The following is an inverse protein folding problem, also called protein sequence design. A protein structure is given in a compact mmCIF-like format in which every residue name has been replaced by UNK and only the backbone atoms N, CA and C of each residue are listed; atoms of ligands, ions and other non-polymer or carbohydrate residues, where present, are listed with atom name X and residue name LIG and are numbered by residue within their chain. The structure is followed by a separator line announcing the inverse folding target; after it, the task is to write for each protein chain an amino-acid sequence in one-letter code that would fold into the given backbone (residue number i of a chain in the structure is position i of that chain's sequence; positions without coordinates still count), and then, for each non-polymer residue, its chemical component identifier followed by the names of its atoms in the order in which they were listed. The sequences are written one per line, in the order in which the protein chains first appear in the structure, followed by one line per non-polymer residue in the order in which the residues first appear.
data_IF_546229829272
#
_entry.id   IF_546229829272
#
_cell.length_a   1.000
_cell.length_b   1.000
_cell.length_c   1.000
_cell.angle_alpha   90.00
_cell.angle_beta   90.00
_cell.angle_gamma   90.00
#
_symmetry.space_group_name_H-M   'P 1'
#
loop_
_entity.id
_entity.type
_entity.pdbx_description
1 polymer ?
#
# COMPACT_ATOMS: atom_id res chain seq x y z
N UNK A 1 -25.73 -2.70 13.82
CA UNK A 1 -24.96 -2.47 12.87
C UNK A 1 -24.26 -3.35 11.79
N UNK A 2 -24.04 -2.06 11.09
CA UNK A 2 -23.72 -3.28 9.69
C UNK A 2 -22.18 -3.11 9.93
N UNK A 3 -21.42 -4.19 9.00
CA UNK A 3 -19.98 -4.49 9.19
C UNK A 3 -19.30 -3.69 8.24
N UNK A 4 -18.19 -2.85 9.34
CA UNK A 4 -17.66 -1.96 8.59
C UNK A 4 -17.21 -2.10 7.17
N UNK A 5 -17.00 -0.62 6.36
CA UNK A 5 -16.67 -1.05 4.67
C UNK A 5 -15.14 -1.44 4.72
N UNK A 6 -14.48 -2.40 3.62
CA UNK A 6 -13.04 -2.42 3.34
C UNK A 6 -12.99 -1.45 2.45
N UNK A 7 -12.28 -0.59 3.00
CA UNK A 7 -12.08 0.28 1.92
C UNK A 7 -10.49 0.36 1.35
N UNK A 8 -9.66 0.06 -0.34
CA UNK A 8 -8.61 0.17 -0.63
C UNK A 8 -7.74 1.76 -0.41
N UNK A 9 -6.59 1.37 0.39
CA UNK A 9 -6.31 2.93 0.09
C UNK A 9 -4.36 2.29 -0.15
N UNK A 10 -4.25 3.06 -1.62
CA UNK A 10 -2.65 3.05 -1.61
C UNK A 10 -1.78 4.11 -1.03
N UNK A 11 -0.97 3.85 -0.34
CA UNK A 11 0.02 5.13 -0.12
C UNK A 11 1.26 5.38 -1.13
N UNK A 12 1.23 6.78 -2.15
CA UNK A 12 1.59 7.31 -3.10
C UNK A 12 2.81 8.51 -2.55
N UNK A 13 3.80 8.92 -2.56
CA UNK A 13 4.12 10.31 -1.97
C UNK A 13 4.88 10.07 -1.32
N UNK A 14 5.67 8.68 0.00
CA UNK A 14 7.08 8.99 0.07
C UNK A 14 7.96 9.50 -0.69
N UNK A 15 9.46 10.31 -0.37
CA UNK A 15 10.07 10.14 -0.90
C UNK A 15 11.31 8.82 -0.29
N UNK A 16 11.99 7.95 -0.91
CA UNK A 16 12.93 7.15 -0.81
C UNK A 16 13.62 7.98 0.17
N UNK A 17 13.59 6.98 1.84
CA UNK A 17 14.79 7.82 2.77
C UNK A 17 16.00 7.81 2.33
N UNK A 18 16.73 7.11 1.32
CA UNK A 18 17.98 6.67 0.84
C UNK A 18 18.30 7.78 -0.14
N UNK A 19 17.26 7.64 -1.69
CA UNK A 19 17.99 8.33 -2.78
C UNK A 19 16.73 9.64 -2.58
N UNK A 20 15.89 10.49 -1.96
CA UNK A 20 15.00 11.01 -2.23
C UNK A 20 13.80 11.16 -3.69
N UNK A 21 13.89 9.98 -4.51
CA UNK A 21 13.25 9.94 -5.27
C UNK A 21 12.16 9.49 -4.99
N UNK A 22 11.17 9.91 -5.76
CA UNK A 22 9.18 9.53 -5.53
C UNK A 22 9.33 7.97 -6.01
N UNK A 23 9.77 7.61 -5.04
CA UNK A 23 9.29 5.93 -5.04
C UNK A 23 8.25 5.50 -6.45
N UNK A 24 7.07 6.07 -5.70
CA UNK A 24 5.69 6.15 -6.15
C UNK A 24 5.69 6.49 -8.03
N UNK A 25 6.86 7.08 -8.76
CA UNK A 25 6.86 7.38 -10.19
C UNK A 25 8.03 6.74 -10.75
N UNK A 26 8.58 5.75 -9.87
CA UNK A 26 9.29 5.00 -10.34
C UNK A 26 8.64 3.59 -11.44
N UNK A 27 9.14 3.60 -12.95
CA UNK A 27 8.99 3.17 -13.72
C UNK A 27 9.18 1.29 -13.83
N UNK A 28 8.30 0.82 -13.72
CA UNK A 28 8.32 -0.93 -14.74
C UNK A 28 8.88 -0.89 -15.82
N UNK A 29 9.79 -2.07 -15.65
CA UNK A 29 9.97 -2.12 -17.40
C UNK A 29 9.23 -1.77 -18.64
N UNK A 30 8.32 -2.15 -18.27
CA UNK A 30 6.96 -1.72 -19.65
C UNK A 30 6.80 -0.35 -19.47
N UNK A 31 7.12 0.51 -19.27
CA UNK A 31 7.10 2.12 -18.54
C UNK A 31 5.83 2.68 -17.78
N UNK A 32 5.00 1.57 -17.05
CA UNK A 32 4.39 2.20 -16.11
C UNK A 32 4.87 2.50 -14.51
N UNK A 33 4.36 3.07 -13.83
CA UNK A 33 4.59 3.59 -12.83
C UNK A 33 3.96 2.72 -11.82
N UNK A 34 5.04 2.89 -10.60
CA UNK A 34 4.60 1.79 -9.24
C UNK A 34 3.17 2.47 -8.70
N UNK A 35 2.56 3.45 -9.00
CA UNK A 35 1.47 3.93 -8.15
C UNK A 35 0.08 3.05 -8.87
N UNK A 36 0.68 3.41 -10.37
CA UNK A 36 -0.50 2.74 -11.27
C UNK A 36 -0.47 1.30 -11.63
N UNK A 37 0.87 0.38 -11.24
CA UNK A 37 0.92 -0.68 -11.21
C UNK A 37 -0.09 -1.23 -9.64
N UNK A 38 -0.29 -0.71 -8.75
CA UNK A 38 -0.99 -0.93 -7.55
C UNK A 38 -2.41 -0.81 -7.55
N UNK A 39 -2.53 0.60 -8.39
CA UNK A 39 -3.57 1.03 -8.54
C UNK A 39 -4.44 -0.33 -9.53
N UNK A 40 -3.95 -0.71 -10.47
CA UNK A 40 -4.29 -1.92 -11.37
C UNK A 40 -4.75 -3.02 -10.38
N UNK A 41 -3.71 -3.40 -9.12
CA UNK A 41 -3.58 -4.27 -8.20
C UNK A 41 -4.94 -4.34 -7.47
N UNK A 42 -5.21 -2.91 -7.18
CA UNK A 42 -6.28 -2.99 -6.46
C UNK A 42 -7.92 -3.16 -7.33
N UNK A 43 -7.65 -2.09 -8.75
CA UNK A 43 -8.45 -2.62 -9.26
C UNK A 43 -9.55 -3.55 -9.51
N UNK A 44 -8.59 -4.65 -9.48
CA UNK A 44 -8.40 -6.09 -10.08
C UNK A 44 -9.51 -6.84 -8.34
N UNK A 45 -8.71 -6.28 -7.14
CA UNK A 45 -9.67 -6.72 -5.89
C UNK A 45 -10.83 -6.27 -5.40
N UNK A 46 -11.17 -4.92 -5.70
CA UNK A 46 -11.86 -4.00 -5.58
C UNK A 46 -12.75 -3.17 -6.71
N UNK A 47 -13.67 -4.29 -7.23
CA UNK A 47 -14.55 -3.88 -8.75
C UNK A 47 -15.20 -2.84 -8.06
N UNK A 48 -16.17 -2.20 -9.17
CA UNK A 48 -17.16 -1.40 -8.92
C UNK A 48 -18.25 -1.60 -8.32
N UNK A 49 -18.43 -0.92 -7.58
CA UNK A 49 -18.82 0.60 -7.40
C UNK A 49 -17.61 1.10 -6.14
N UNK A 50 -17.07 0.39 -6.10
CA UNK A 50 -15.93 0.99 -4.70
C UNK A 50 -14.91 1.69 -5.05
N UNK A 51 -14.76 2.90 -4.55
CA UNK A 51 -13.49 3.91 -4.76
C UNK A 51 -12.41 3.30 -4.20
N UNK A 52 -11.38 3.76 -4.71
CA UNK A 52 -10.04 3.25 -4.49
C UNK A 52 -9.71 4.75 -3.86
N UNK A 53 -8.64 4.47 -2.79
CA UNK A 53 -8.24 6.35 -2.61
C UNK A 53 -6.78 5.81 -2.19
N UNK A 54 -6.01 7.14 -2.74
CA UNK A 54 -4.64 7.22 -3.02
C UNK A 54 -4.06 8.41 -2.14
N UNK A 55 -3.33 8.19 -0.64
CA UNK A 55 -3.50 9.07 0.13
C UNK A 55 -1.83 9.96 -0.50
N UNK A 56 -1.46 11.15 -0.66
CA UNK A 56 -0.72 11.83 -1.48
C UNK A 56 0.16 13.06 -0.25
N UNK A 57 1.28 12.81 0.18
CA UNK A 57 1.92 13.84 0.73
C UNK A 57 1.83 15.30 0.00
N UNK A 58 1.53 16.69 0.36
CA UNK A 58 1.17 18.24 -0.11
C UNK A 58 2.93 18.34 -1.08
N UNK A 59 3.81 17.78 -1.05
CA UNK A 59 5.32 18.02 -1.32
C UNK A 59 5.86 16.74 -2.46
N UNK A 60 4.76 15.87 -2.61
CA UNK A 60 5.01 14.66 -3.54
C UNK A 60 5.28 15.14 -5.12
N UNK A 61 5.83 14.64 -5.98
CA UNK A 61 5.51 14.81 -7.42
C UNK A 61 5.12 14.11 -7.71
N UNK A 62 3.91 14.83 -8.45
CA UNK A 62 2.84 14.02 -9.59
C UNK A 62 3.46 13.60 -11.11
N UNK A 63 2.43 13.07 -11.99
CA UNK A 63 2.42 13.17 -12.80
C UNK A 63 1.09 13.54 -14.18
N UNK A 64 0.39 13.70 -15.06
CA UNK A 64 -0.55 14.10 -15.86
C UNK A 64 -1.46 13.43 -15.47
N UNK A 65 -1.68 12.06 -15.12
CA UNK A 65 -2.67 11.14 -14.65
C UNK A 65 -3.35 11.79 -12.85
N UNK A 66 -2.30 12.14 -12.45
CA UNK A 66 -2.33 12.39 -10.69
C UNK A 66 -2.79 13.74 -10.72
N UNK A 67 -2.24 14.62 -11.51
CA UNK A 67 -2.97 15.84 -12.03
C UNK A 67 -3.94 16.11 -12.73
N UNK A 68 -4.22 15.19 -13.13
CA UNK A 68 -6.05 14.98 -13.58
C UNK A 68 -6.84 14.95 -12.44
N UNK A 69 -6.54 13.69 -11.63
CA UNK A 69 -7.46 13.45 -10.88
C UNK A 69 -7.52 14.41 -9.49
N UNK A 70 -6.74 15.51 -9.58
CA UNK A 70 -6.28 16.65 -8.46
C UNK A 70 -7.19 17.62 -8.80
N UNK A 71 -7.17 17.82 -10.20
CA UNK A 71 -7.84 18.76 -10.52
C UNK A 71 -9.33 18.49 -10.95
N UNK A 72 -10.09 17.34 -10.87
CA UNK A 72 -11.35 16.73 -10.95
C UNK A 72 -12.33 16.64 -9.80
N UNK A 73 -11.27 16.62 -8.86
CA UNK A 73 -11.65 16.92 -7.34
C UNK A 73 -12.03 18.61 -6.92
N UNK A 74 -11.74 19.34 -7.73
CA UNK A 74 -11.76 20.72 -8.00
C UNK A 74 -13.28 21.02 -8.42
N UNK A 75 -13.23 20.80 -9.76
CA UNK A 75 -14.55 20.56 -10.47
C UNK A 75 -15.90 19.87 -10.00
N UNK A 76 -16.38 19.51 -9.04
CA UNK A 76 -17.60 19.00 -8.71
C UNK A 76 -18.69 19.52 -9.28
N UNK A 77 -19.22 19.74 -10.64
CA UNK A 77 -20.61 20.31 -10.85
C UNK A 77 -20.64 19.09 -12.35
N UNK A 78 -21.59 18.56 -12.13
CA UNK A 78 -22.59 17.49 -13.16
C UNK A 78 -21.87 16.14 -13.54
N UNK A 79 -22.53 15.44 -13.33
CA UNK A 79 -22.69 13.81 -13.83
C UNK A 79 -23.59 13.72 -14.47
N UNK A 80 -23.69 13.34 -15.69
CA UNK A 80 -24.62 13.56 -16.83
C UNK A 80 -23.82 12.11 -17.48
N UNK A 81 -24.15 10.37 -17.30
CA UNK A 81 -23.43 9.57 -18.48
C UNK A 81 -23.41 8.42 -18.18
N UNK A 82 -24.21 7.47 -18.66
CA UNK A 82 -24.24 6.12 -18.39
C UNK A 82 -23.06 5.33 -19.33
N UNK A 83 -21.98 5.20 -18.40
CA UNK A 83 -21.18 3.85 -19.20
C UNK A 83 -20.75 3.18 -18.10
N UNK A 84 -20.09 1.90 -17.98
CA UNK A 84 -19.20 1.59 -16.98
C UNK A 84 -17.90 1.63 -16.23
N UNK A 85 -18.06 2.81 -15.69
CA UNK A 85 -16.72 3.82 -15.31
C UNK A 85 -16.02 2.66 -14.42
N UNK A 86 -14.44 2.79 -14.71
CA UNK A 86 -13.53 2.16 -13.96
C UNK A 86 -13.68 2.46 -12.36
N UNK A 87 -13.28 1.67 -11.66
CA UNK A 87 -13.15 1.89 -9.98
C UNK A 87 -12.73 3.84 -9.84
N UNK A 88 -13.80 4.58 -9.15
CA UNK A 88 -13.99 5.82 -8.69
C UNK A 88 -12.20 5.75 -8.00
N UNK A 89 -10.87 6.80 -8.37
CA UNK A 89 -10.34 6.75 -7.72
C UNK A 89 -10.44 8.12 -7.40
N UNK A 90 -10.26 8.71 -6.21
CA UNK A 90 -9.85 9.78 -4.94
C UNK A 90 -8.49 10.44 -4.07
N UNK A 91 -7.85 11.25 -4.42
CA UNK A 91 -6.71 11.44 -3.71
C UNK A 91 -7.00 11.77 -2.58
N UNK A 92 -6.16 11.08 -1.20
CA UNK A 92 -6.67 11.80 -0.25
C UNK A 92 -5.31 12.60 -0.06
N UNK A 93 -5.08 14.20 0.05
CA UNK A 93 -3.84 14.36 1.01
C UNK A 93 -3.86 14.80 1.86
N UNK A 94 -2.03 14.38 2.55
CA UNK A 94 -1.43 14.73 3.97
C UNK A 94 -1.86 15.48 4.64
N UNK A 95 -2.44 15.86 5.41
CA UNK A 95 -2.94 16.77 5.85
C UNK A 95 -2.02 17.35 7.34
N UNK A 96 -0.89 18.47 7.39
CA UNK A 96 0.24 18.15 9.01
C UNK A 96 -0.87 18.41 10.00
N UNK A 97 -0.82 18.06 11.56
CA UNK A 97 -1.30 18.10 12.58
C UNK A 97 -1.34 19.96 12.57
N UNK A 98 -1.82 20.58 12.49
CA UNK A 98 -1.68 21.97 13.18
C UNK A 98 -0.64 22.97 13.90
N UNK A 99 -0.35 21.58 15.12
CA UNK A 99 0.34 22.20 16.10
C UNK A 99 2.06 21.55 15.85
N UNK A 100 1.94 20.57 15.15
CA UNK A 100 3.30 20.06 15.40
C UNK A 100 3.95 19.70 13.66
N UNK A 101 4.22 20.34 12.91
CA UNK A 101 4.73 19.58 11.65
C UNK A 101 6.19 18.72 11.99
N UNK A 102 6.92 18.37 12.34
CA UNK A 102 7.64 17.66 12.42
C UNK A 102 7.31 16.15 12.75
N UNK A 103 6.00 16.20 13.12
CA UNK A 103 5.22 14.51 13.22
C UNK A 103 4.59 14.53 11.90
N UNK A 104 4.60 15.34 10.98
CA UNK A 104 3.29 16.00 9.82
C UNK A 104 4.07 14.62 8.60
N UNK A 105 4.98 14.40 8.68
CA UNK A 105 5.68 13.35 7.23
C UNK A 105 5.68 12.42 8.06
N UNK A 106 5.05 11.21 6.79
CA UNK A 106 5.44 9.89 7.03
C UNK A 106 4.08 9.44 6.93
N UNK A 107 4.46 7.58 6.72
CA UNK A 107 3.39 6.74 6.38
C UNK A 107 1.97 7.22 7.27
N UNK A 108 2.25 7.46 8.72
CA UNK A 108 1.19 7.64 9.40
C UNK A 108 0.44 9.35 9.23
N UNK A 109 0.87 9.63 8.38
CA UNK A 109 -0.06 10.78 7.93
C UNK A 109 -1.07 10.42 6.49
N UNK A 110 -0.80 9.61 5.57
CA UNK A 110 -1.62 9.00 5.23
C UNK A 110 -2.57 8.41 5.45
N UNK A 111 -1.98 6.86 6.36
CA UNK A 111 -2.99 6.35 7.07
C UNK A 111 -3.90 7.35 8.29
N UNK A 112 -3.70 8.41 8.94
CA UNK A 112 -4.72 9.54 9.01
C UNK A 112 -5.57 10.38 8.17
N UNK A 113 -5.15 10.35 6.87
CA UNK A 113 -5.43 10.85 5.99
C UNK A 113 -6.77 10.01 5.43
N UNK A 114 -6.73 9.20 5.31
CA UNK A 114 -7.82 7.85 5.58
C UNK A 114 -8.91 7.78 6.51
N UNK A 115 -8.41 7.94 8.11
CA UNK A 115 -8.94 7.82 8.90
C UNK A 115 -10.00 8.85 9.53
N UNK A 116 -9.57 10.61 8.74
CA UNK A 116 -10.53 11.26 8.82
C UNK A 116 -11.65 11.22 7.69
N UNK A 117 -11.03 10.56 6.40
CA UNK A 117 -12.21 10.67 5.34
C UNK A 117 -13.20 9.74 6.42
N UNK A 118 -12.66 8.45 6.32
CA UNK A 118 -13.75 7.03 6.78
C UNK A 118 -13.43 6.62 8.31
N UNK A 119 -13.70 6.88 9.46
CA UNK A 119 -13.30 6.86 10.62
C UNK A 119 -14.11 5.12 10.97
N UNK A 120 -14.96 4.82 10.18
CA UNK A 120 -15.73 3.98 10.52
C UNK A 120 -15.14 2.62 9.75
N UNK A 121 -14.05 2.84 8.37
CA UNK A 121 -13.57 1.52 7.70
C UNK A 121 -12.34 1.15 8.31
N UNK A 122 -12.31 -0.63 7.48
CA UNK A 122 -11.14 -1.21 7.43
C UNK A 122 -10.89 -0.61 6.30
N UNK A 123 -9.53 -0.15 6.63
CA UNK A 123 -8.60 0.07 5.41
C UNK A 123 -7.51 -0.82 5.22
N UNK A 124 -7.66 -1.11 4.17
CA UNK A 124 -6.94 -1.73 3.11
C UNK A 124 -5.85 -1.26 2.63
N UNK A 125 -4.89 -1.27 3.34
CA UNK A 125 -3.40 -0.67 3.01
C UNK A 125 -2.42 -1.41 2.00
N UNK A 126 -1.88 -0.28 1.07
CA UNK A 126 -0.88 -0.86 -0.06
C UNK A 126 -0.28 0.06 -0.23
N UNK A 127 1.04 -0.63 -0.37
CA UNK A 127 2.40 0.71 -0.50
C UNK A 127 2.83 0.45 -1.85
N UNK A 128 3.34 1.65 -2.60
CA UNK A 128 4.00 1.63 -3.75
C UNK A 128 5.21 0.12 -3.53
N UNK A 129 6.31 0.54 -2.86
CA UNK A 129 7.40 0.02 -2.34
C UNK A 129 7.12 -1.42 -2.58
N UNK A 130 6.35 -2.48 -2.89
CA UNK A 130 6.30 -4.13 -3.24
C UNK A 130 5.78 -4.30 -5.04
N UNK A 131 6.45 -4.11 -5.71
CA UNK A 131 6.06 -3.42 -7.54
C UNK A 131 5.55 -5.09 -7.36
N UNK A 132 5.65 -6.23 -7.22
CA UNK A 132 5.63 -7.62 -7.61
C UNK A 132 4.63 -7.81 -7.22
N UNK A 133 3.78 -7.53 -5.96
CA UNK A 133 2.33 -8.05 -5.20
C UNK A 133 1.46 -8.28 -6.02
N UNK A 134 1.46 -9.75 -5.96
CA UNK A 134 -0.30 -10.77 -6.95
C UNK A 134 -1.18 -9.93 -6.22
N UNK A 135 -2.76 -10.54 -6.73
CA UNK A 135 -4.18 -10.05 -6.04
C UNK A 135 -4.00 -11.28 -4.95
N UNK A 136 -3.13 -11.84 -5.05
CA UNK A 136 -3.27 -13.72 -3.74
C UNK A 136 -3.19 -12.91 -2.94
N UNK A 137 -2.00 -11.73 -2.77
CA UNK A 137 -1.52 -11.08 -1.41
C UNK A 137 -2.43 -10.69 -0.73
N UNK A 138 -3.15 -9.60 -1.46
CA UNK A 138 -4.38 -8.85 -0.85
C UNK A 138 -5.25 -9.93 -0.65
N UNK A 139 -5.98 -10.99 -1.16
CA UNK A 139 -6.62 -11.47 -0.64
C UNK A 139 -6.35 -12.70 0.42
N UNK A 140 -4.96 -12.85 0.60
CA UNK A 140 -4.45 -13.69 1.49
C UNK A 140 -4.99 -12.73 3.29
N UNK A 141 -4.36 -11.41 3.22
CA UNK A 141 -4.73 -10.39 3.99
C UNK A 141 -6.46 -10.35 4.66
N UNK A 142 -6.99 -10.13 3.31
CA UNK A 142 -8.20 -10.40 3.78
C UNK A 142 -9.08 -11.52 4.33
N UNK A 143 -8.60 -12.93 4.03
CA UNK A 143 -9.01 -14.12 4.40
C UNK A 143 -8.63 -14.19 5.57
N UNK A 144 -7.29 -13.93 5.90
CA UNK A 144 -6.68 -14.37 7.68
C UNK A 144 -7.18 -13.28 8.38
N UNK A 145 -8.09 -12.41 8.18
CA UNK A 145 -7.94 -10.82 9.34
C UNK A 145 -9.01 -11.95 10.32
N UNK A 146 -8.76 -11.88 11.67
CA UNK A 146 -9.44 -12.19 12.26
C UNK A 146 -9.71 -10.70 13.44
N UNK A 147 -10.77 -10.75 14.50
CA UNK A 147 -11.52 -9.55 14.42
C UNK A 147 -10.08 -8.64 15.38
N UNK A 148 -8.78 -8.79 15.00
CA UNK A 148 -7.91 -8.34 15.45
C UNK A 148 -7.75 -6.81 15.43
N UNK A 149 -6.84 -5.79 15.69
CA UNK A 149 -7.15 -4.27 15.60
C UNK A 149 -6.16 -3.87 14.32
N UNK A 150 -5.05 -4.95 13.75
CA UNK A 150 -4.48 -4.85 12.59
C UNK A 150 -4.12 -6.10 12.17
N UNK A 151 -4.56 -6.44 10.94
CA UNK A 151 -3.72 -7.29 10.59
C UNK A 151 -2.67 -7.36 9.29
N UNK A 152 -1.28 -7.51 9.38
CA UNK A 152 -0.07 -6.51 8.38
C UNK A 152 0.37 -8.17 7.95
N UNK A 153 1.36 -7.65 6.82
CA UNK A 153 2.56 -8.68 6.28
C UNK A 153 3.55 -8.44 7.63
N UNK A 154 4.69 -9.76 8.05
CA UNK A 154 5.84 -9.79 8.57
C UNK A 154 7.11 -9.27 7.00
N UNK A 155 7.48 -8.34 7.66
CA UNK A 155 8.83 -7.90 7.01
C UNK A 155 9.71 -8.64 7.04
N UNK A 156 10.52 -8.58 5.89
CA UNK A 156 11.81 -9.38 6.07
C UNK A 156 12.78 -9.64 7.17
N UNK A 157 12.75 -8.14 7.95
CA UNK A 157 13.92 -8.47 9.38
C UNK A 157 12.66 -8.85 10.34
N UNK A 158 11.47 -9.34 10.08
CA UNK A 158 10.82 -9.51 11.53
C UNK A 158 10.03 -8.69 11.93
N UNK A 159 9.85 -7.56 11.59
CA UNK A 159 8.92 -6.56 12.04
C UNK A 159 7.37 -6.22 11.60
N UNK A 160 6.51 -5.64 11.87
CA UNK A 160 5.42 -5.41 11.59
C UNK A 160 5.34 -4.34 10.11
N UNK A 161 5.15 -5.13 8.97
CA UNK A 161 4.73 -4.54 7.66
C UNK A 161 3.53 -3.44 7.80
N UNK A 162 3.21 -2.42 8.38
CA UNK A 162 1.90 -1.94 8.17
C UNK A 162 1.26 -0.92 7.15
N UNK A 163 2.20 -1.36 6.07
CA UNK A 163 1.96 -0.42 4.89
C UNK A 163 1.79 -1.97 3.84
N UNK A 164 1.37 -2.91 4.03
CA UNK A 164 0.62 -4.05 3.72
C UNK A 164 -0.10 -4.94 4.53
N UNK A 165 -1.41 -3.91 5.08
CA UNK A 165 -2.18 -4.23 6.08
C UNK A 165 -3.44 -4.01 6.04
N UNK A 166 -4.06 -4.29 7.04
CA UNK A 166 -5.74 -4.57 6.88
C UNK A 166 -5.41 -3.75 8.52
N UNK A 167 -6.40 -2.23 9.17
CA UNK A 167 -6.17 -1.23 10.07
C UNK A 167 -7.93 -1.69 9.79
N UNK A 168 -8.14 -2.13 11.28
CA UNK A 168 -9.39 -1.60 12.02
C UNK A 168 -9.99 -0.04 12.41
N UNK A 169 -11.00 0.05 12.39
CA UNK A 169 -11.30 1.46 12.84
C UNK A 169 -10.73 1.83 14.65
N UNK A 170 -10.95 0.95 15.33
CA UNK A 170 -10.30 1.00 16.64
C UNK A 170 -8.97 1.38 16.59
N UNK A 171 -8.08 0.76 15.57
CA UNK A 171 -6.73 0.74 15.76
C UNK A 171 -6.18 2.19 14.96
N UNK A 172 -7.07 2.61 13.63
CA UNK A 172 -7.10 4.39 13.07
C UNK A 172 -6.51 4.92 14.13
N UNK A 173 -8.34 5.56 15.55
CA UNK A 173 -8.37 5.94 16.31
C UNK A 173 -6.88 5.77 17.35
N UNK A 174 -6.41 4.61 17.61
CA UNK A 174 -5.34 4.45 18.64
C UNK A 174 -4.28 5.62 18.29
N UNK A 175 -3.90 5.38 16.75
CA UNK A 175 -2.84 5.55 15.70
C UNK A 175 -2.86 7.03 15.97
N UNK A 176 -4.23 7.59 15.71
CA UNK A 176 -4.31 9.21 15.98
C UNK A 176 -3.87 9.60 17.58
N UNK A 177 -4.40 8.85 18.20
CA UNK A 177 -3.73 8.96 19.77
C UNK A 177 -2.45 9.35 19.66
N UNK A 178 -1.84 8.39 19.57
CA UNK A 178 -0.16 8.15 19.39
C UNK A 178 0.47 9.27 18.55
N UNK A 179 -0.16 9.12 17.51
CA UNK A 179 0.04 10.65 16.83
C UNK A 179 0.26 11.76 17.37
N UNK A 180 -0.79 12.21 18.27
CA UNK A 180 -1.04 13.25 18.84
C UNK A 180 -0.04 13.29 19.88
N UNK A 181 0.34 12.38 20.58
CA UNK A 181 1.21 12.02 21.79
C UNK A 181 2.94 12.34 21.68
N UNK A 182 3.04 12.55 19.99
CA UNK A 182 4.58 12.26 19.65
C UNK A 182 4.80 11.12 19.48
N UNK A 183 4.15 10.06 19.10
CA UNK A 183 4.51 8.35 18.40
C UNK A 183 4.09 8.22 16.99
N UNK A 184 4.67 8.86 15.99
CA UNK A 184 4.11 8.78 15.05
C UNK A 184 4.19 7.05 14.19
N UNK A 185 5.26 6.17 14.44
CA UNK A 185 5.90 4.97 14.23
C UNK A 185 4.40 4.34 13.75
N UNK A 186 4.04 3.67 12.29
CA UNK A 186 2.94 2.90 11.94
C UNK A 186 3.35 1.19 12.52
N UNK A 187 4.57 1.12 12.56
CA UNK A 187 4.87 -0.30 12.13
C UNK A 187 4.61 -0.85 14.46
N UNK A 188 5.44 0.43 14.99
CA UNK A 188 5.68 0.23 16.19
C UNK A 188 3.68 0.36 17.18
N UNK A 189 2.99 1.03 16.37
CA UNK A 189 1.88 1.43 16.54
C UNK A 189 1.08 -0.21 16.22
N UNK A 190 1.17 -1.15 15.63
CA UNK A 190 0.81 -2.36 15.33
C UNK A 190 1.25 -3.45 16.08
N UNK A 191 2.76 -3.44 16.48
CA UNK A 191 2.96 -4.16 17.59
C UNK A 191 2.68 -3.81 18.72
N UNK A 192 2.23 -2.92 18.80
CA UNK A 192 1.91 -2.33 20.58
C UNK A 192 0.22 -2.93 20.23
N UNK A 193 -0.42 -2.75 19.47
CA UNK A 193 -1.91 -3.13 19.07
C UNK A 193 -2.06 -4.69 18.68
N UNK A 194 -0.86 -5.30 19.16
CA UNK A 194 -0.44 -6.75 18.87
C UNK A 194 -1.51 -7.52 17.69
N UNK A 195 -0.75 -6.90 16.55
CA UNK A 195 -0.92 -6.93 14.96
C UNK A 195 -0.69 -8.38 15.03
N UNK A 196 -1.61 -9.01 14.21
CA UNK A 196 -1.69 -10.16 13.71
C UNK A 196 -1.30 -10.11 11.91
N UNK A 197 0.32 -10.54 12.53
CA UNK A 197 1.47 -10.79 11.50
C UNK A 197 1.29 -11.94 10.77
N UNK A 198 1.26 -12.21 9.21
CA UNK A 198 1.34 -13.16 8.48
C UNK A 198 2.57 -13.34 7.91
N UNK A 199 2.97 -14.82 7.11
CA UNK A 199 4.07 -14.50 6.50
C UNK A 199 3.42 -14.90 5.14
N UNK A 200 4.14 -14.74 3.73
CA UNK A 200 3.51 -15.21 2.96
C UNK A 200 3.40 -17.03 2.52
N UNK A 201 2.69 -17.43 2.00
CA UNK A 201 2.70 -19.01 1.74
C UNK A 201 4.16 -19.22 1.09
N UNK A 202 4.63 -20.33 1.63
CA UNK A 202 6.24 -21.20 1.21
C UNK A 202 6.41 -21.07 -0.41
N UNK A 203 7.01 -20.36 -0.45
CA UNK A 203 7.65 -20.12 -2.15
C UNK A 203 7.35 -18.70 -2.64
N UNK A 204 6.70 -18.30 -2.01
CA UNK A 204 5.65 -16.74 -2.38
C UNK A 204 6.56 -15.20 -1.45
N UNK A 205 7.50 -15.59 -0.56
CA UNK A 205 8.66 -15.07 0.06
C UNK A 205 8.83 -13.52 -1.26
N UNK A 206 8.85 -13.90 -2.44
CA UNK A 206 9.17 -12.45 -2.91
C UNK A 206 7.94 -11.40 -3.44
N UNK A 207 6.81 -11.81 -2.95
CA UNK A 207 5.50 -10.81 -2.48
C UNK A 207 6.08 -9.67 -1.67
N UNK A 208 7.11 -9.74 -0.51
CA UNK A 208 7.37 -8.48 0.31
C UNK A 208 8.95 -8.35 -0.53
N UNK A 209 9.19 -8.62 -1.82
CA UNK A 209 10.75 -7.78 -1.91
C UNK A 209 9.98 -6.43 -2.31
N UNK A 210 10.37 -5.18 -0.97
CA UNK A 210 10.64 -3.55 -1.42
C UNK A 210 11.79 -3.54 -1.90
N UNK A 211 11.54 -2.22 -2.91
CA UNK A 211 12.25 -1.87 -3.66
C UNK A 211 12.13 -0.01 -3.49
N UNK A 212 13.20 0.24 -3.44
CA UNK A 212 13.60 1.95 -3.02
C UNK A 212 14.26 2.94 -4.11
N UNK A 213 15.17 2.20 -4.97
CA UNK A 213 15.70 2.19 -6.54
C UNK A 213 15.23 1.28 -8.04
N UNK A 214 15.68 2.34 -8.73
CA UNK A 214 15.74 1.98 -10.30
C UNK A 214 16.31 0.36 -9.87
N UNK A 215 17.67 0.05 -10.02
CA UNK A 215 18.46 -0.99 -9.66
C UNK A 215 17.62 -1.87 -8.88
N UNK A 216 17.18 -2.05 -7.88
CA UNK A 216 16.73 -2.74 -6.73
C UNK A 216 15.22 -3.16 -7.79
N UNK A 217 14.32 -2.29 -8.43
CA UNK A 217 13.15 -2.48 -9.03
C UNK A 217 13.46 -3.38 -10.71
N UNK A 218 14.92 -3.12 -11.09
CA UNK A 218 15.17 -3.97 -12.00
C UNK A 218 15.43 -5.56 -11.46
N UNK A 219 16.39 -5.38 -10.86
CA UNK A 219 16.96 -7.06 -10.30
C UNK A 219 15.82 -7.77 -9.60
N UNK A 220 14.53 -6.94 -8.99
CA UNK A 220 13.26 -7.81 -8.48
C UNK A 220 13.02 -8.62 -9.86
N UNK A 221 12.13 -7.36 -10.57
CA UNK A 221 11.98 -8.01 -12.03
C UNK A 221 12.40 -9.04 -13.10
N UNK A 222 13.62 -8.62 -12.91
CA UNK A 222 14.74 -10.17 -13.78
C UNK A 222 14.47 -11.62 -13.02
N UNK A 223 14.60 -11.47 -11.48
CA UNK A 223 14.94 -12.31 -10.55
C UNK A 223 12.96 -13.38 -11.26
N UNK A 224 12.48 -12.46 -10.66
CA UNK A 224 10.93 -13.25 -11.12
C UNK A 224 10.78 -13.98 -12.30
N UNK A 225 11.16 -13.05 -13.38
CA UNK A 225 10.89 -14.01 -14.85
C UNK A 225 11.94 -14.99 -14.95
N UNK A 226 12.97 -15.09 -14.32
CA UNK A 226 14.29 -16.22 -14.59
C UNK A 226 13.55 -17.14 -13.88
N UNK A 227 12.61 -16.87 -12.38
CA UNK A 227 12.60 -17.92 -11.40
C UNK A 227 13.97 -17.84 -10.47
N UNK A 228 13.63 -17.88 -9.13
CA UNK A 228 14.96 -17.60 -8.28
C UNK A 228 15.99 -18.42 -8.69
N UNK A 229 17.22 -18.10 -8.70
CA UNK A 229 18.19 -19.04 -8.88
C UNK A 229 18.50 -20.18 -8.20
N UNK A 230 18.35 -20.11 -6.86
CA UNK A 230 18.24 -21.15 -5.76
C UNK A 230 16.94 -22.56 -6.43
N UNK A 231 16.12 -22.32 -7.65
CA UNK A 231 15.17 -23.15 -7.98
C UNK A 231 15.96 -24.13 -9.11
N UNK A 232 16.64 -23.46 -9.53
CA UNK A 232 17.14 -23.96 -10.85
C UNK A 232 18.46 -24.74 -10.70
N UNK A 233 19.06 -24.85 -9.65
CA UNK A 233 20.20 -25.93 -8.70
C UNK A 233 19.31 -27.08 -8.58
N UNK A 234 18.35 -27.70 -8.69
CA UNK A 234 17.83 -29.18 -8.53
C UNK A 234 17.49 -29.56 -9.70
N UNK A 235 17.85 -29.89 -10.54
CA UNK A 235 18.26 -31.61 -11.71
C UNK A 235 18.99 -31.89 -12.53
N UNK A 236 20.35 -32.40 -12.31
CA UNK A 236 21.33 -33.11 -12.73
C UNK A 236 20.85 -34.40 -12.81
N UNK A 237 20.25 -35.45 -13.48
CA UNK A 237 20.04 -36.73 -13.34
C UNK A 237 21.60 -37.53 -12.84
N UNK A 238 21.46 -37.63 -11.64
CA UNK A 238 22.73 -39.08 -11.51
C UNK A 238 22.55 -40.17 -12.65
N UNK A 239 23.45 -40.46 -13.03
CA UNK A 239 23.61 -41.65 -14.36
C UNK A 239 23.49 -43.10 -13.37
N UNK A 240 22.61 -43.82 -13.55
CA UNK A 240 23.36 -44.49 -13.03
C UNK A 240 24.62 -45.79 -13.43
N UNK A 241 25.47 -46.23 -12.80
CA UNK A 241 26.48 -47.02 -13.29
C UNK A 241 25.81 -48.55 -12.55
#
# INVERSE_FOLDING_TARGET
MGLPAMRPLLLAGGKSTRMGTPTHLLRMPDGTPLYQRQLQLLRAIFPEPQTIYISLAPESETDEYLDGLLSAESDETCENGDSPKEPRVKILRDEPPAEKPRYAAGPAAGLLSAYRYDPWANWVVVTCEYPLLPPDAIYHLMYKRDSVPVTCYQSMDGSCEPLLAIWAPAAMSRLAERVARGHPCPSEAAREFDALMLEPPTGSEWWLTDVDTVEELLTSVREMKLGSPELVAVQAPTEKA
#
